data_IF_756071673305
#
_entry.id   IF_756071673305
#
_cell.length_a   1.000
_cell.length_b   1.000
_cell.length_c   1.000
_cell.angle_alpha   90.00
_cell.angle_beta   90.00
_cell.angle_gamma   90.00
#
_symmetry.space_group_name_H-M   'P 1'
#
loop_
_entity.id
_entity.type
_entity.pdbx_description
1 polymer ?
#
# COMPACT_ATOMS: atom_id res chain seq x y z
N UNK A 1 26.76 -4.29 -10.91
CA UNK A 1 25.92 -5.90 -11.36
C UNK A 1 25.04 -5.35 -12.60
N UNK A 2 24.90 -6.01 -13.60
CA UNK A 2 23.95 -5.65 -14.66
C UNK A 2 22.46 -6.28 -14.20
N UNK A 3 21.68 -5.33 -14.14
CA UNK A 3 20.19 -5.60 -13.77
C UNK A 3 19.73 -5.57 -14.83
N UNK A 4 19.55 -6.80 -15.54
CA UNK A 4 18.15 -6.73 -16.78
C UNK A 4 16.97 -6.70 -16.28
N UNK A 5 16.60 -6.23 -17.36
CA UNK A 5 14.75 -4.86 -17.07
C UNK A 5 14.18 -5.99 -16.72
N UNK A 6 13.66 -5.74 -15.57
CA UNK A 6 12.34 -6.89 -15.09
C UNK A 6 11.36 -7.26 -15.87
N UNK A 7 10.92 -8.12 -15.90
CA UNK A 7 9.43 -8.74 -16.61
C UNK A 7 8.58 -8.00 -15.50
N UNK A 8 8.08 -7.13 -16.07
CA UNK A 8 7.36 -5.66 -15.03
C UNK A 8 5.75 -7.23 -14.83
N UNK A 9 5.34 -6.80 -13.51
CA UNK A 9 4.23 -7.78 -13.29
C UNK A 9 3.20 -7.55 -14.30
N UNK A 10 1.85 -8.20 -14.72
CA UNK A 10 0.55 -7.65 -14.85
C UNK A 10 0.28 -6.44 -15.00
N UNK A 11 -0.16 -5.41 -15.69
CA UNK A 11 -0.24 -4.19 -15.56
C UNK A 11 -1.53 -4.05 -14.75
N UNK A 12 -2.26 -5.62 -14.70
CA UNK A 12 -3.58 -5.42 -14.21
C UNK A 12 -2.86 -5.95 -12.51
N UNK A 13 -2.00 -5.76 -12.24
CA UNK A 13 -1.30 -6.09 -10.79
C UNK A 13 0.01 -4.94 -10.16
N UNK A 14 -0.33 -3.84 -11.80
CA UNK A 14 0.65 -2.65 -11.14
C UNK A 14 -0.73 -1.81 -10.05
N UNK A 15 -0.36 -1.16 -9.21
CA UNK A 15 -0.63 0.35 -8.52
C UNK A 15 -1.57 1.16 -9.08
N UNK A 16 -2.94 0.97 -9.18
CA UNK A 16 -3.73 2.33 -10.13
C UNK A 16 -3.54 3.10 -8.86
N UNK A 17 -2.60 4.18 -9.79
CA UNK A 17 -2.17 5.48 -8.39
C UNK A 17 -3.80 6.36 -7.73
N UNK A 18 -4.80 5.21 -8.35
CA UNK A 18 -6.04 5.80 -8.10
C UNK A 18 -6.59 5.15 -6.39
N UNK A 19 -6.97 6.02 -5.43
CA UNK A 19 -7.32 5.50 -4.08
C UNK A 19 -8.71 4.67 -4.10
N UNK A 20 -9.39 3.97 -3.46
CA UNK A 20 -10.46 3.54 -3.46
C UNK A 20 -11.75 4.51 -3.36
N UNK A 21 -12.85 3.72 -4.46
CA UNK A 21 -13.78 4.90 -4.10
C UNK A 21 -14.59 4.86 -2.87
N UNK A 22 -15.13 5.85 -2.56
CA UNK A 22 -15.54 5.83 -1.13
C UNK A 22 -16.93 5.12 -1.54
N UNK A 23 -17.54 4.28 -0.14
CA UNK A 23 -18.74 3.60 -0.85
C UNK A 23 -20.25 3.87 -0.62
N UNK A 24 -19.67 4.70 0.22
CA UNK A 24 -20.67 5.70 1.36
C UNK A 24 -21.27 7.20 0.20
N UNK A 25 -20.99 7.92 -0.80
CA UNK A 25 -20.50 8.59 -1.47
C UNK A 25 -20.15 8.82 -3.22
N UNK A 26 -19.71 7.70 -3.14
CA UNK A 26 -19.10 7.00 -4.87
C UNK A 26 -18.43 7.64 -5.26
N UNK A 27 -17.58 8.77 -4.26
CA UNK A 27 -16.87 9.96 -5.74
C UNK A 27 -15.39 8.96 -5.27
N UNK A 28 -14.84 9.33 -6.30
CA UNK A 28 -13.83 8.68 -7.18
C UNK A 28 -12.47 9.54 -6.24
N UNK A 29 -11.55 8.66 -5.97
CA UNK A 29 -9.94 8.77 -4.93
C UNK A 29 -9.85 10.25 -4.50
N UNK A 30 -10.75 11.00 -3.66
CA UNK A 30 -10.89 11.98 -2.48
C UNK A 30 -10.99 10.81 -1.41
N UNK A 31 -9.88 10.03 -1.13
CA UNK A 31 -9.69 9.40 0.56
C UNK A 31 -8.46 9.66 0.69
N UNK A 32 -8.42 9.39 2.34
CA UNK A 32 -6.98 9.33 2.52
C UNK A 32 -7.15 7.87 3.49
N UNK A 33 -5.73 7.38 3.29
CA UNK A 33 -5.48 6.08 4.21
C UNK A 33 -5.16 6.56 5.66
N UNK A 34 -5.86 5.62 6.36
CA UNK A 34 -5.72 5.94 8.04
C UNK A 34 -4.46 4.93 8.55
N UNK A 35 -4.74 3.72 7.80
CA UNK A 35 -3.13 2.99 8.19
C UNK A 35 -3.95 1.43 7.88
N UNK A 36 -3.42 0.30 9.08
CA UNK A 36 -3.25 -0.77 8.51
C UNK A 36 -4.44 -1.04 9.60
N UNK A 37 -5.46 -2.08 9.99
CA UNK A 37 -6.52 -2.92 11.56
C UNK A 37 -6.62 -3.71 11.12
N UNK A 38 -7.05 -4.28 12.41
CA UNK A 38 -7.43 -5.92 12.06
C UNK A 38 -8.97 -5.88 12.98
N UNK A 39 -9.74 -6.92 11.70
CA UNK A 39 -11.04 -7.07 12.61
C UNK A 39 -11.32 -7.84 13.61
N UNK A 40 -12.30 -7.79 14.13
CA UNK A 40 -12.92 -8.60 15.09
C UNK A 40 -12.29 -10.41 14.92
N UNK A 41 -12.86 -10.75 13.59
CA UNK A 41 -12.17 -12.16 13.14
C UNK A 41 -11.26 -12.34 12.72
N UNK A 42 -10.46 -11.20 12.77
CA UNK A 42 -8.46 -11.57 12.40
C UNK A 42 -8.36 -11.37 11.18
N UNK A 43 -9.48 -10.96 10.61
CA UNK A 43 -9.04 -10.23 9.24
C UNK A 43 -8.32 -8.52 8.81
N UNK A 44 -7.38 -9.02 8.44
CA UNK A 44 -6.50 -7.55 7.97
C UNK A 44 -7.02 -6.88 7.31
N UNK A 45 -7.07 -5.28 7.46
CA UNK A 45 -8.10 -4.61 6.78
C UNK A 45 -7.36 -3.58 6.39
N UNK A 46 -7.16 -2.51 5.42
CA UNK A 46 -6.65 -1.21 4.90
C UNK A 46 -7.98 -0.54 5.74
N UNK A 47 -7.69 0.89 6.25
CA UNK A 47 -8.93 1.82 6.57
C UNK A 47 -8.62 3.36 6.00
N UNK A 48 -9.74 3.45 5.76
CA UNK A 48 -9.52 4.56 4.70
C UNK A 48 -10.60 6.06 5.21
N UNK A 49 -10.06 7.34 4.78
CA UNK A 49 -11.33 8.25 5.45
C UNK A 49 -12.07 8.67 4.35
N UNK A 50 -13.52 8.66 3.70
CA UNK A 50 -13.79 9.52 2.65
C UNK A 50 -13.26 11.21 2.86
N UNK A 51 -12.77 12.13 2.64
CA UNK A 51 -12.49 13.69 2.60
C UNK A 51 -13.81 14.47 2.18
N UNK A 52 -14.69 13.62 1.76
CA UNK A 52 -15.97 14.29 0.85
C UNK A 52 -17.08 14.12 1.67
N UNK A 53 -17.30 12.92 2.38
CA UNK A 53 -18.50 12.39 3.53
C UNK A 53 -17.67 12.13 4.90
N UNK A 54 -16.73 12.50 5.15
CA UNK A 54 -15.82 12.18 6.61
C UNK A 54 -15.82 10.31 7.23
N UNK A 55 -16.60 9.62 6.17
CA UNK A 55 -17.28 8.07 6.48
C UNK A 55 -15.95 7.48 6.24
N UNK A 56 -15.26 6.66 7.16
CA UNK A 56 -14.34 5.53 7.44
C UNK A 56 -14.58 4.23 6.76
N UNK A 57 -14.38 3.91 5.83
CA UNK A 57 -14.35 2.70 5.24
C UNK A 57 -12.92 1.37 5.43
N UNK A 58 -13.38 0.49 5.28
CA UNK A 58 -11.98 -0.88 5.12
C UNK A 58 -12.14 -1.62 4.04
N UNK A 59 -11.21 -1.73 3.56
CA UNK A 59 -10.91 -2.91 2.28
C UNK A 59 -10.02 -3.79 2.80
N UNK A 60 -10.42 -5.11 2.17
CA UNK A 60 -9.85 -6.20 2.99
C UNK A 60 -7.64 -6.48 2.23
N UNK A 61 -7.01 -5.98 3.23
CA UNK A 61 -5.69 -5.88 2.68
C UNK A 61 -5.07 -7.38 2.27
N UNK A 62 -4.78 -7.20 0.64
CA UNK A 62 -4.35 -8.26 -0.12
C UNK A 62 -2.84 -8.18 0.09
N UNK A 63 -2.01 -9.01 -0.05
CA UNK A 63 -0.70 -9.04 0.16
C UNK A 63 -0.58 -10.30 -1.37
N UNK A 64 0.61 -9.15 -2.12
CA UNK A 64 1.19 -9.36 -3.31
C UNK A 64 2.26 -9.89 -3.15
N UNK A 65 2.81 -11.19 -3.26
CA UNK A 65 4.54 -11.20 -3.69
C UNK A 65 4.48 -10.61 -5.12
N UNK A 66 6.08 -9.41 -4.76
CA UNK A 66 6.31 -9.23 -5.86
C UNK A 66 8.00 -9.12 -5.67
N UNK A 67 7.99 -9.59 -7.08
CA UNK A 67 9.11 -10.51 -7.33
C UNK A 67 10.88 -9.39 -7.75
N UNK A 68 9.96 -8.20 -7.50
CA UNK A 68 10.75 -7.24 -7.70
C UNK A 68 10.29 -5.54 -7.15
N UNK A 69 10.28 -5.99 -5.95
CA UNK A 69 9.78 -5.44 -5.17
C UNK A 69 10.82 -4.56 -4.09
N UNK A 70 11.00 -3.42 -3.48
CA UNK A 70 11.70 -2.76 -2.98
C UNK A 70 12.21 -3.64 -1.67
N UNK A 71 13.31 -3.15 -1.59
CA UNK A 71 13.88 -3.74 -0.26
C UNK A 71 13.47 -3.64 0.84
N UNK A 72 13.39 -3.90 1.98
CA UNK A 72 12.74 -3.74 3.62
C UNK A 72 13.64 -2.58 3.98
N UNK A 73 13.40 -1.06 4.08
CA UNK A 73 14.19 -0.33 4.86
C UNK A 73 14.89 -0.51 6.25
N UNK A 74 14.61 -1.97 6.72
CA UNK A 74 15.01 -1.92 8.14
C UNK A 74 15.95 -3.13 8.11
N UNK A 75 15.18 -3.99 7.54
CA UNK A 75 16.29 -5.50 7.30
C UNK A 75 16.85 -5.86 6.26
N UNK A 76 16.92 -4.73 4.87
CA UNK A 76 17.32 -4.99 3.56
C UNK A 76 17.12 -6.42 3.30
N UNK A 77 15.84 -7.20 3.66
CA UNK A 77 15.53 -8.84 2.71
C UNK A 77 14.60 -7.82 1.39
N UNK A 78 15.33 -8.67 0.50
CA UNK A 78 14.54 -8.44 -0.99
C UNK A 78 13.06 -9.08 -0.98
N UNK A 79 12.93 -9.81 0.27
CA UNK A 79 11.31 -10.51 0.31
C UNK A 79 9.94 -9.61 1.04
N UNK A 80 9.66 -8.99 -0.29
CA UNK A 80 8.78 -8.00 0.13
C UNK A 80 6.98 -8.05 -0.60
N UNK A 81 6.13 -7.57 0.08
CA UNK A 81 4.65 -8.10 -0.27
C UNK A 81 3.94 -6.18 -0.63
N UNK A 82 3.47 -6.20 -1.68
CA UNK A 82 2.81 -4.99 -1.86
C UNK A 82 1.24 -5.12 -1.01
N UNK A 83 1.21 -4.56 -0.34
CA UNK A 83 -0.10 -4.94 0.88
C UNK A 83 -1.54 -3.65 0.61
N UNK A 84 -1.32 -2.13 -0.05
CA UNK A 84 -1.86 -1.20 -0.43
C UNK A 84 -1.52 -0.23 -0.99
N UNK A 85 -2.30 1.16 -1.12
CA UNK A 85 -2.32 2.35 -1.52
C UNK A 85 -2.01 2.98 -0.13
N UNK A 86 -1.22 4.32 -0.15
CA UNK A 86 -0.86 4.86 1.02
C UNK A 86 -1.25 6.70 0.03
N UNK A 87 -2.43 6.99 -0.26
CA UNK A 87 -2.65 8.36 -0.93
C UNK A 87 -2.19 9.28 0.10
N UNK A 88 -2.15 9.46 1.07
CA UNK A 88 -1.94 10.44 1.78
C UNK A 88 -0.22 10.63 1.80
N UNK A 89 0.81 9.46 1.40
CA UNK A 89 2.02 9.49 0.99
C UNK A 89 2.20 9.73 -0.49
N UNK A 90 0.87 9.75 -0.77
CA UNK A 90 1.12 9.38 -2.98
C UNK A 90 1.57 8.11 -2.85
N UNK A 91 2.32 7.35 -2.29
CA UNK A 91 2.38 5.77 -2.47
C UNK A 91 1.92 4.31 -2.36
N UNK A 92 2.96 3.67 -2.10
CA UNK A 92 2.60 2.03 -2.28
C UNK A 92 2.75 2.01 -0.64
N UNK A 93 2.24 0.99 -0.38
CA UNK A 93 2.41 0.54 1.17
C UNK A 93 2.73 -0.77 1.20
N UNK A 94 4.00 -1.20 1.47
CA UNK A 94 4.96 -2.17 1.22
C UNK A 94 5.18 -3.00 2.85
N UNK A 95 5.25 -4.63 3.26
CA UNK A 95 5.55 -5.29 4.29
C UNK A 95 6.62 -5.95 3.92
N UNK A 96 7.66 -6.79 4.58
CA UNK A 96 8.87 -7.72 4.57
C UNK A 96 8.09 -9.04 5.10
N UNK A 97 8.24 -10.12 4.85
CA UNK A 97 8.58 -11.19 5.46
C UNK A 97 8.67 -11.28 7.43
N UNK A 98 9.29 -10.20 7.29
CA UNK A 98 9.82 -10.15 8.73
C UNK A 98 8.55 -8.82 9.81
N UNK A 99 7.32 -8.75 9.16
CA UNK A 99 6.45 -7.96 9.04
C UNK A 99 6.62 -6.16 9.46
N UNK A 100 7.47 -5.37 9.02
CA UNK A 100 8.60 -4.25 8.55
C UNK A 100 7.17 -3.69 7.59
N UNK A 101 6.75 -2.69 8.17
CA UNK A 101 5.74 -2.01 6.88
C UNK A 101 6.49 -0.58 6.56
N UNK A 102 6.30 -0.25 5.45
CA UNK A 102 7.20 1.53 4.80
C UNK A 102 6.10 1.61 3.38
N UNK A 103 6.08 2.84 3.16
CA UNK A 103 5.54 3.26 2.07
C UNK A 103 7.08 3.50 0.64
N UNK A 104 6.53 3.55 -0.66
CA UNK A 104 7.60 3.91 -1.72
C UNK A 104 6.76 4.60 -2.25
N UNK A 105 6.75 5.68 -2.83
CA UNK A 105 6.67 6.77 -3.34
C UNK A 105 6.48 6.63 -4.61
N UNK A 106 5.85 6.79 -6.10
CA UNK A 106 6.56 7.06 -7.23
C UNK A 106 7.74 7.44 -7.25
N UNK A 107 8.40 8.69 -6.90
CA UNK A 107 9.47 9.65 -6.91
C UNK A 107 10.53 8.61 -6.56
N UNK A 108 10.58 6.86 -5.91
CA UNK A 108 11.40 5.84 -5.27
C UNK A 108 11.83 6.40 -4.28
N UNK A 109 10.62 7.33 -3.41
CA UNK A 109 11.40 7.51 -2.07
C UNK A 109 10.61 6.67 -1.14
N UNK A 110 11.12 5.97 -0.08
CA UNK A 110 10.72 5.34 1.35
C UNK A 110 10.44 6.25 2.55
N UNK A 111 8.93 6.05 2.66
CA UNK A 111 8.50 6.63 3.90
C UNK A 111 7.92 5.64 5.01
N UNK A 112 8.71 6.30 6.36
CA UNK A 112 8.84 5.28 7.23
C UNK A 112 7.39 5.50 8.37
N UNK A 113 6.92 4.77 8.76
CA UNK A 113 5.27 4.75 9.56
C UNK A 113 5.62 5.69 10.60
N UNK A 114 7.39 5.84 11.29
CA UNK A 114 7.69 6.43 12.40
C UNK A 114 8.25 7.94 12.29
N UNK A 115 7.91 8.06 10.81
CA UNK A 115 8.37 9.48 10.03
C UNK A 115 6.95 10.16 9.66
N UNK A 116 5.86 9.78 9.37
CA UNK A 116 4.62 10.20 8.90
C UNK A 116 3.42 11.04 10.21
#
# INVERSE_FOLDING_TARGET
>A
MTHNPPELPLVEQWPLLAGPDCPTCQRPADVAWIGPATMADGAEVNVWRCRACPADFSIPTVRWPVTDGPDCPYCRTEVTCWAALAPDALGDLWTCEHGHEFVLTPEGLIILPEEA
#
